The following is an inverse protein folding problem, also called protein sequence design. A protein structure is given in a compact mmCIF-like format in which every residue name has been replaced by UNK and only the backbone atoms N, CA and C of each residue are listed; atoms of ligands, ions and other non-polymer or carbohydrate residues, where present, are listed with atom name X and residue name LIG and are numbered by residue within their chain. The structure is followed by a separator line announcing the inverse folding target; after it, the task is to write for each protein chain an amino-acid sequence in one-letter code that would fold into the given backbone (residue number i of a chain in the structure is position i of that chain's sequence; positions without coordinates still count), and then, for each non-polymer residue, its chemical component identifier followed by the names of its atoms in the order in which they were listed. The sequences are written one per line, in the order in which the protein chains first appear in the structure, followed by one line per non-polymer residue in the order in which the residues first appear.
data_IF_212781843199
#
_entry.id   IF_212781843199
#
_cell.length_a   1.000
_cell.length_b   1.000
_cell.length_c   1.000
_cell.angle_alpha   90.00
_cell.angle_beta   90.00
_cell.angle_gamma   90.00
#
_symmetry.space_group_name_H-M   'P 1'
#
loop_
_entity.id
_entity.type
_entity.pdbx_description
1 polymer ?
#
# COMPACT_ATOMS: atom_id res chain seq x y z
N UNK A 1 29.53 -25.20 -12.18
CA UNK A 1 28.82 -24.13 -12.13
C UNK A 1 27.67 -24.07 -12.41
N UNK A 2 26.50 -24.74 -11.67
CA UNK A 2 25.09 -24.80 -11.75
C UNK A 2 24.38 -23.67 -10.89
N UNK A 3 23.89 -22.45 -11.62
CA UNK A 3 23.64 -21.27 -11.27
C UNK A 3 22.29 -21.62 -10.82
N UNK A 4 21.62 -22.69 -9.56
CA UNK A 4 20.41 -22.73 -9.08
C UNK A 4 19.44 -21.51 -9.53
N UNK A 5 18.57 -21.82 -10.59
CA UNK A 5 17.54 -20.83 -10.58
C UNK A 5 16.42 -21.03 -9.88
N UNK A 6 16.94 -20.83 -8.68
CA UNK A 6 15.44 -21.07 -7.50
C UNK A 6 14.45 -20.49 -7.53
N UNK A 7 13.55 -20.67 -8.01
CA UNK A 7 12.27 -19.92 -8.86
C UNK A 7 11.59 -18.82 -7.24
N UNK A 8 10.89 -18.12 -7.76
CA UNK A 8 10.50 -17.23 -6.87
C UNK A 8 9.48 -17.94 -5.72
N UNK A 9 8.76 -19.18 -6.20
CA UNK A 9 7.91 -20.24 -4.98
C UNK A 9 8.91 -20.61 -3.99
N UNK A 10 10.06 -20.87 -4.42
CA UNK A 10 10.87 -21.91 -3.33
C UNK A 10 11.68 -20.95 -2.24
N UNK A 11 12.10 -19.38 -2.79
CA UNK A 11 11.97 -18.50 -2.10
C UNK A 11 11.35 -18.25 -0.99
N UNK A 12 9.86 -17.82 -1.67
CA UNK A 12 8.73 -17.45 -0.73
C UNK A 12 8.81 -18.74 0.43
N UNK A 13 8.29 -20.07 -0.13
CA UNK A 13 8.57 -21.05 0.61
C UNK A 13 9.48 -21.58 1.80
N UNK A 14 10.73 -21.10 1.51
CA UNK A 14 11.90 -21.24 2.15
C UNK A 14 11.97 -20.10 3.44
N UNK A 15 11.38 -18.92 2.98
CA UNK A 15 11.04 -17.48 3.96
C UNK A 15 9.98 -17.60 4.85
N UNK A 16 8.81 -18.08 4.55
CA UNK A 16 7.89 -18.16 5.01
C UNK A 16 7.55 -18.67 6.55
N UNK A 17 8.18 -19.96 7.08
CA UNK A 17 8.55 -20.49 8.11
C UNK A 17 9.17 -19.15 8.85
N UNK A 18 8.72 -18.86 9.77
CA UNK A 18 9.19 -17.93 10.85
C UNK A 18 9.29 -16.54 10.44
N UNK A 19 8.60 -16.07 9.06
CA UNK A 19 8.09 -14.87 8.58
C UNK A 19 7.40 -13.91 9.42
N UNK A 20 7.04 -14.31 10.15
CA UNK A 20 6.02 -13.47 10.65
C UNK A 20 6.56 -13.14 12.40
N UNK A 21 7.71 -13.84 12.92
CA UNK A 21 8.32 -13.98 13.91
C UNK A 21 9.29 -12.92 14.03
N UNK A 22 10.09 -12.50 12.46
CA UNK A 22 11.20 -12.01 12.21
C UNK A 22 10.75 -10.17 11.63
N UNK A 23 9.92 -10.16 11.03
CA UNK A 23 8.97 -9.40 10.12
C UNK A 23 7.68 -9.12 10.50
N UNK A 24 7.15 -9.56 11.28
CA UNK A 24 5.66 -9.13 12.48
C UNK A 24 5.34 -8.10 12.56
N UNK A 25 6.38 -7.37 13.26
CA UNK A 25 6.46 -5.94 13.95
C UNK A 25 6.28 -4.79 12.53
N UNK A 26 7.52 -4.91 11.85
CA UNK A 26 6.97 -4.17 10.39
C UNK A 26 5.98 -4.39 9.58
N UNK A 27 5.25 -5.50 9.38
CA UNK A 27 3.68 -5.20 9.16
C UNK A 27 2.80 -5.01 9.56
N UNK A 28 2.86 -5.04 11.33
CA UNK A 28 2.13 -4.03 11.78
C UNK A 28 2.27 -3.16 11.86
N UNK A 29 3.40 -2.54 11.78
CA UNK A 29 3.36 -0.99 11.59
C UNK A 29 2.61 -0.38 10.09
N UNK A 30 2.93 -1.21 8.81
CA UNK A 30 2.62 -1.24 8.02
C UNK A 30 1.10 -1.20 7.71
N UNK A 31 0.89 -2.20 8.59
CA UNK A 31 -1.03 -2.23 8.32
C UNK A 31 -1.59 -1.01 9.19
N UNK A 32 -1.19 -0.47 9.85
CA UNK A 32 -1.68 0.79 11.04
C UNK A 32 -1.30 1.84 10.39
N UNK A 33 -0.51 1.98 9.58
CA UNK A 33 -0.14 3.30 8.27
C UNK A 33 -1.12 3.08 7.18
N UNK A 34 -1.17 1.71 6.74
CA UNK A 34 -2.26 1.73 5.83
C UNK A 34 -3.56 2.00 6.33
N UNK A 35 -4.11 1.38 7.38
CA UNK A 35 -5.07 1.83 8.18
C UNK A 35 -4.94 3.41 8.22
N UNK A 36 -4.64 3.94 8.19
CA UNK A 36 -4.22 5.50 8.41
C UNK A 36 -5.06 5.82 7.14
N UNK A 37 -4.05 6.01 6.25
CA UNK A 37 -4.16 6.17 4.87
C UNK A 37 -5.44 5.56 4.23
N UNK A 38 -6.48 4.54 4.69
CA UNK A 38 -7.78 4.07 3.79
C UNK A 38 -8.73 5.33 5.24
N UNK A 39 -8.65 5.30 6.37
CA UNK A 39 -9.35 6.34 6.77
C UNK A 39 -9.46 7.89 6.61
N UNK A 40 -8.03 8.36 6.16
CA UNK A 40 -8.28 9.73 5.52
C UNK A 40 -8.57 9.59 3.93
N UNK A 41 -8.53 8.78 3.65
CA UNK A 41 -9.65 8.70 1.95
C UNK A 41 -10.67 8.31 2.17
N UNK A 42 -10.89 7.62 2.78
CA UNK A 42 -12.47 7.48 3.27
C UNK A 42 -13.22 8.80 3.37
N UNK A 43 -12.98 9.92 4.43
CA UNK A 43 -13.16 10.99 4.88
C UNK A 43 -12.59 12.03 3.58
N UNK A 44 -11.63 11.80 2.77
CA UNK A 44 -11.45 12.95 1.81
C UNK A 44 -12.61 12.23 0.61
N UNK A 45 -12.78 11.42 0.39
CA UNK A 45 -14.13 10.86 -0.63
C UNK A 45 -15.07 11.94 0.35
N UNK A 46 -15.80 11.28 1.08
CA UNK A 46 -16.87 11.90 1.78
C UNK A 46 -16.78 12.62 1.96
N UNK A 47 -16.24 14.18 1.82
CA UNK A 47 -15.83 15.69 2.09
C UNK A 47 -16.48 16.04 0.41
N UNK A 48 -15.23 15.44 -0.17
CA UNK A 48 -15.18 15.74 -1.49
C UNK A 48 -16.24 14.75 -2.66
N UNK A 49 -15.36 14.47 -3.70
CA UNK A 49 -15.94 13.95 -4.59
C UNK A 49 -15.28 12.80 -5.13
N UNK A 50 -15.42 10.80 -5.57
CA UNK A 50 -14.54 10.10 -5.58
C UNK A 50 -13.69 10.33 -6.55
N UNK A 51 -14.40 11.12 -7.39
CA UNK A 51 -13.62 11.66 -9.10
C UNK A 51 -12.68 12.91 -8.58
N UNK A 52 -12.01 13.26 -7.51
CA UNK A 52 -11.20 14.02 -6.66
C UNK A 52 -9.88 12.75 -6.11
N UNK A 53 -10.36 11.50 -6.23
CA UNK A 53 -9.13 10.77 -5.60
C UNK A 53 -8.14 10.40 -6.84
N UNK A 54 -6.96 11.19 -6.66
CA UNK A 54 -5.96 10.87 -7.36
C UNK A 54 -5.18 9.20 -7.71
N UNK A 55 -5.72 8.35 -7.08
CA UNK A 55 -5.37 6.83 -7.55
C UNK A 55 -6.36 6.63 -8.35
N UNK A 56 -5.91 6.37 -9.53
CA UNK A 56 -7.54 6.04 -10.64
C UNK A 56 -8.22 4.36 -10.21
N UNK A 57 -6.87 3.42 -9.88
CA UNK A 57 -7.09 2.08 -9.42
C UNK A 57 -8.30 1.97 -8.24
N UNK A 58 -8.18 3.05 -7.04
CA UNK A 58 -9.07 3.41 -6.01
C UNK A 58 -10.45 3.81 -6.45
N UNK A 59 -9.86 5.27 -7.33
CA UNK A 59 -11.16 5.74 -8.01
C UNK A 59 -12.49 4.90 -8.52
N UNK A 60 -11.52 3.44 -9.42
CA UNK A 60 -12.19 2.88 -10.19
C UNK A 60 -13.16 2.03 -9.12
N UNK A 61 -12.17 1.24 -8.47
CA UNK A 61 -13.19 0.38 -7.40
C UNK A 61 -14.07 1.05 -6.76
N UNK A 62 -13.64 2.52 -5.78
CA UNK A 62 -14.56 2.93 -5.81
C UNK A 62 -15.99 3.43 -6.18
N UNK A 63 -15.84 3.12 -7.52
CA UNK A 63 -17.22 3.42 -8.39
C UNK A 63 -18.18 2.68 -8.26
N UNK A 64 -17.41 1.08 -8.00
CA UNK A 64 -18.19 -0.39 -8.02
C UNK A 64 -18.74 -0.48 -6.66
N UNK A 65 -17.79 -0.33 -5.53
CA UNK A 65 -17.69 -0.90 -4.34
C UNK A 65 -18.05 0.34 -3.71
N UNK A 66 -18.45 2.02 -3.80
CA UNK A 66 -18.56 3.18 -2.86
C UNK A 66 -17.36 3.18 -2.15
N UNK A 67 -17.40 4.47 -1.42
CA UNK A 67 -16.33 5.82 -1.19
C UNK A 67 -15.30 4.76 -0.11
N UNK A 68 -15.83 3.87 0.92
CA UNK A 68 -15.56 3.29 2.23
C UNK A 68 -15.35 1.60 1.65
N UNK A 69 -15.46 0.93 0.85
CA UNK A 69 -14.84 -0.25 0.94
C UNK A 69 -14.38 -0.55 -0.42
N UNK A 70 -14.22 0.28 -1.35
CA UNK A 70 -13.18 0.68 -2.84
C UNK A 70 -11.93 0.57 -1.74
N UNK A 71 -11.49 1.89 -1.23
CA UNK A 71 -10.01 1.63 -0.48
C UNK A 71 -10.00 0.95 0.10
N UNK A 72 -10.63 -0.08 1.05
CA UNK A 72 -10.26 -1.18 2.18
C UNK A 72 -10.08 -1.97 1.13
N UNK A 73 -10.71 -2.52 0.20
CA UNK A 73 -10.36 -3.85 -0.78
C UNK A 73 -9.34 -3.96 -1.18
N UNK A 74 -8.85 -2.26 -1.69
CA UNK A 74 -7.55 -2.19 -2.55
C UNK A 74 -6.08 -1.89 -1.66
N UNK A 75 -6.42 -1.05 -0.20
CA UNK A 75 -5.52 -1.42 1.03
C UNK A 75 -5.11 -3.24 1.27
N UNK A 76 -6.24 -3.97 1.47
CA UNK A 76 -6.11 -5.62 1.14
C UNK A 76 -5.02 -5.74 0.70
N UNK A 77 -5.79 -6.27 -0.91
CA UNK A 77 -4.49 -6.44 -1.70
C UNK A 77 -2.86 -6.36 -1.37
N UNK A 78 -2.92 -4.55 -0.80
CA UNK A 78 -1.93 -4.45 -1.12
C UNK A 78 -0.79 -4.79 0.20
N UNK A 79 -1.37 -5.07 0.89
CA UNK A 79 -0.80 -5.42 2.08
C UNK A 79 -0.37 -7.11 1.82
N UNK A 80 -1.04 -7.65 1.63
CA UNK A 80 -1.21 -9.45 0.78
C UNK A 80 -0.18 -9.02 -0.24
N UNK A 81 0.12 -8.39 -0.84
CA UNK A 81 1.26 -8.16 -1.71
C UNK A 81 2.75 -7.83 -1.19
N UNK A 82 2.28 -7.16 -0.30
CA UNK A 82 3.60 -6.89 0.75
C UNK A 82 4.15 -7.88 1.06
N UNK A 83 2.98 -8.71 1.90
CA UNK A 83 3.94 -9.89 2.42
C UNK A 83 4.30 -10.77 1.84
N UNK A 84 3.67 -11.21 0.51
CA UNK A 84 4.29 -11.99 -0.71
C UNK A 84 5.57 -11.48 -1.15
N UNK A 85 5.83 -9.90 -0.67
CA UNK A 85 6.83 -9.75 -1.81
C UNK A 85 8.40 -9.62 -0.79
N UNK A 86 7.70 -9.35 0.41
CA UNK A 86 8.89 -9.30 1.35
C UNK A 86 9.36 -10.66 1.91
N UNK A 87 8.13 -11.54 2.07
CA UNK A 87 8.80 -13.19 2.30
C UNK A 87 9.67 -14.00 0.98
N UNK A 88 9.18 -12.96 -0.47
CA UNK A 88 10.28 -13.88 -1.36
C UNK A 88 11.50 -12.71 -1.03
N UNK A 89 11.33 -11.57 -0.93
CA UNK A 89 12.65 -10.79 -1.08
C UNK A 89 13.28 -10.12 -0.12
N UNK A 90 13.57 -11.22 1.09
CA UNK A 90 13.48 -11.25 2.76
C UNK A 90 14.86 -10.28 2.77
N UNK A 91 15.75 -10.44 1.87
CA UNK A 91 17.31 -9.54 1.95
C UNK A 91 17.25 -8.03 1.97
N UNK A 92 15.80 -7.97 1.06
CA UNK A 92 15.14 -6.07 0.96
C UNK A 92 14.16 -5.91 1.90
N UNK A 93 13.70 -6.94 2.47
CA UNK A 93 12.49 -6.53 3.29
C UNK A 93 12.10 -5.35 4.39
N UNK A 94 13.06 -5.09 5.14
CA UNK A 94 13.33 -3.79 5.78
C UNK A 94 13.15 -2.50 4.43
N UNK A 95 14.19 -2.73 3.58
CA UNK A 95 13.74 -1.55 2.91
C UNK A 95 12.37 -1.22 2.24
N UNK A 96 11.92 -2.48 2.05
CA UNK A 96 10.74 -2.54 1.25
C UNK A 96 9.20 -1.60 2.05
N UNK A 97 9.67 -2.02 3.68
CA UNK A 97 8.38 -1.74 5.00
C UNK A 97 8.91 -0.17 4.84
N UNK A 98 9.98 0.13 4.94
CA UNK A 98 10.20 1.27 5.34
C UNK A 98 9.52 2.51 3.77
N UNK A 99 9.61 2.22 2.87
CA UNK A 99 9.23 2.62 1.73
C UNK A 99 7.98 2.53 1.79
N UNK A 100 6.99 1.82 1.84
CA UNK A 100 5.33 1.18 1.98
C UNK A 100 4.81 2.09 3.14
N UNK A 101 5.64 2.20 4.44
CA UNK A 101 5.23 2.55 5.47
C UNK A 101 5.23 4.28 5.23
N UNK A 102 6.38 4.57 4.47
CA UNK A 102 6.53 6.44 3.98
C UNK A 102 5.21 6.67 3.42
N UNK A 103 4.80 5.93 2.16
CA UNK A 103 4.24 6.31 0.79
C UNK A 103 3.07 6.15 1.71
N UNK A 104 2.38 5.19 2.41
CA UNK A 104 1.04 5.10 3.65
C UNK A 104 1.07 6.36 4.26
N UNK A 105 1.92 6.77 4.95
CA UNK A 105 2.21 7.69 6.21
C UNK A 105 1.93 9.28 5.51
N UNK A 106 2.69 9.16 4.34
CA UNK A 106 2.50 10.43 3.39
C UNK A 106 1.07 10.94 2.91
N UNK A 107 0.98 9.78 2.18
CA UNK A 107 -0.94 9.42 1.37
C UNK A 107 -1.76 10.14 2.35
N UNK A 108 -1.62 9.41 3.91
CA UNK A 108 -2.63 10.06 4.96
C UNK A 108 -2.38 11.62 5.61
N UNK A 109 -1.39 11.94 5.77
CA UNK A 109 -0.94 13.17 5.85
C UNK A 109 -1.54 13.84 4.76
N UNK A 110 -1.50 13.43 3.33
CA UNK A 110 -2.07 14.59 2.24
C UNK A 110 -3.31 14.32 2.15
N UNK A 111 -4.10 13.84 2.07
CA UNK A 111 -5.84 13.20 2.14
C UNK A 111 -6.23 13.87 3.40
N UNK A 112 -5.62 14.38 4.74
CA UNK A 112 -6.20 15.18 5.85
C UNK A 112 -5.82 16.67 5.54
N UNK A 113 -4.50 16.94 5.17
CA UNK A 113 -4.11 18.42 5.26
C UNK A 113 -3.38 18.72 3.53
N UNK A 114 -2.37 17.82 3.09
CA UNK A 114 -1.35 17.98 2.17
C UNK A 114 -1.92 18.68 0.74
N UNK A 115 -2.92 18.54 0.66
CA UNK A 115 -3.97 18.23 -0.44
C UNK A 115 -4.53 20.12 -0.67
N UNK A 116 -4.42 20.61 0.31
CA UNK A 116 -4.82 22.02 0.77
C UNK A 116 -3.51 23.07 0.26
N UNK A 117 -2.60 22.63 0.36
CA UNK A 117 -0.90 23.20 0.31
C UNK A 117 -0.55 22.96 -0.55
N UNK A 118 -0.61 22.03 -1.79
CA UNK A 118 0.04 21.87 -3.19
C UNK A 118 -0.40 20.68 -3.46
N UNK A 119 -0.32 20.41 -4.86
CA UNK A 119 -1.27 19.21 -5.82
C UNK A 119 0.51 19.02 -5.90
N UNK A 120 0.20 17.44 -5.93
CA UNK A 120 1.94 16.80 -6.60
C UNK A 120 1.98 16.94 -8.03
N UNK A 121 3.07 17.20 -8.57
CA UNK A 121 3.37 16.93 -10.08
C UNK A 121 3.20 15.62 -10.40
N UNK A 122 3.11 14.32 -9.75
CA UNK A 122 2.54 13.52 -10.63
C UNK A 122 1.37 12.96 -10.88
N UNK A 123 0.09 13.99 -9.72
CA UNK A 123 -1.07 13.63 -9.60
C UNK A 123 -1.33 14.74 -11.09
N UNK A 124 -1.05 15.66 -11.62
CA UNK A 124 -1.44 15.88 -12.60
C UNK A 124 -1.09 15.08 -14.01
N UNK A 125 0.03 14.03 -13.99
CA UNK A 125 0.13 13.66 -15.21
C UNK A 125 -0.97 12.09 -14.88
N UNK A 126 -1.39 11.80 -13.39
CA UNK A 126 -2.30 10.63 -13.62
C UNK A 126 -3.85 11.05 -13.87
N UNK A 127 -4.14 11.98 -12.92
CA UNK A 127 -5.67 12.92 -13.56
C UNK A 127 -5.78 13.02 -14.88
N UNK A 128 -5.74 11.81 -15.45
CA UNK A 128 -6.24 11.98 -17.03
C UNK A 128 -7.99 10.58 -16.96
#
# INVERSE_FOLDING_TARGET
MSAIHHTLYERFRANWPGYWRRWGHWYLVATLAATADWISTWQFMMDGRIEDELHPAVRLVSHWLGPMAGPLVAKLAQLTVLAVVTATFERYARVIFLVVIFTYSYAAWFNTWGHQYYTPVFARYLSW
#
